data_IF_789006105185
#
_entry.id   IF_789006105185
#
_cell.length_a   1.000
_cell.length_b   1.000
_cell.length_c   1.000
_cell.angle_alpha   90.00
_cell.angle_beta   90.00
_cell.angle_gamma   90.00
#
_symmetry.space_group_name_H-M   'P 1'
#
loop_
_entity.id
_entity.type
_entity.pdbx_description
1 polymer ?
#
# COMPACT_ATOMS: atom_id res chain seq x y z
N UNK A 1 11.21 -42.94 8.91
CA UNK A 1 10.80 -41.98 8.23
C UNK A 1 11.14 -41.20 8.79
N UNK A 2 12.35 -39.93 8.31
CA UNK A 2 12.48 -39.05 9.10
C UNK A 2 11.98 -37.96 8.55
N UNK A 3 11.37 -36.69 9.62
CA UNK A 3 10.63 -35.40 8.20
C UNK A 3 11.53 -34.91 8.00
N UNK A 4 10.80 -34.32 6.81
CA UNK A 4 11.98 -33.59 5.47
C UNK A 4 12.30 -31.70 6.77
N UNK A 5 12.57 -31.71 6.92
CA UNK A 5 12.84 -30.00 6.90
C UNK A 5 13.50 -29.38 5.84
N UNK A 6 12.59 -28.52 5.29
CA UNK A 6 12.55 -27.30 4.33
C UNK A 6 13.53 -26.49 4.62
N UNK A 7 14.79 -26.33 4.31
CA UNK A 7 15.55 -25.52 4.79
C UNK A 7 14.83 -23.97 3.68
N UNK A 8 15.34 -22.96 4.91
CA UNK A 8 15.16 -21.60 5.04
C UNK A 8 15.96 -21.09 3.79
N UNK A 9 15.34 -21.29 2.54
CA UNK A 9 15.78 -20.44 1.09
C UNK A 9 16.40 -18.87 1.39
N UNK A 10 17.95 -18.38 1.38
CA UNK A 10 18.55 -17.43 1.93
C UNK A 10 17.32 -16.41 0.75
N UNK A 11 16.96 -15.61 1.62
CA UNK A 11 16.35 -14.08 0.60
C UNK A 11 17.62 -13.25 1.09
N UNK A 12 18.04 -12.92 -0.15
CA UNK A 12 19.41 -12.27 -0.12
C UNK A 12 18.83 -10.69 -0.20
N UNK A 13 18.19 -10.01 0.51
CA UNK A 13 17.87 -8.79 0.85
C UNK A 13 18.77 -7.69 0.77
N UNK A 14 19.13 -7.15 -0.03
CA UNK A 14 19.71 -5.42 0.30
C UNK A 14 19.03 -5.14 1.19
N UNK A 15 19.24 -4.07 2.16
CA UNK A 15 18.31 -3.65 2.79
C UNK A 15 17.82 -2.22 2.76
N UNK A 16 17.37 -1.99 1.75
CA UNK A 16 17.17 -0.46 1.62
C UNK A 16 15.70 0.31 1.84
N UNK A 17 14.94 -0.64 1.63
CA UNK A 17 13.56 0.12 1.33
C UNK A 17 12.64 -0.63 3.25
N UNK A 18 13.36 -1.61 4.12
CA UNK A 18 13.08 -1.96 5.30
C UNK A 18 13.29 -0.95 6.19
N UNK A 19 14.49 0.19 6.56
CA UNK A 19 14.92 0.66 7.53
C UNK A 19 14.64 2.07 7.64
N UNK A 20 13.36 2.46 6.18
CA UNK A 20 12.66 3.76 6.54
C UNK A 20 12.06 3.47 8.07
N UNK A 21 12.04 5.09 8.56
CA UNK A 21 11.45 5.39 10.02
C UNK A 21 10.24 5.14 9.84
N UNK A 22 9.44 5.80 9.19
CA UNK A 22 7.80 5.47 8.62
C UNK A 22 7.27 4.18 7.64
N UNK A 23 8.15 3.49 8.13
CA UNK A 23 7.46 1.72 7.45
C UNK A 23 7.10 1.67 8.39
N UNK A 24 5.48 0.78 8.55
CA UNK A 24 4.67 0.13 9.76
C UNK A 24 5.57 -1.54 9.47
N UNK A 25 5.97 -2.00 8.86
CA UNK A 25 6.03 -3.06 8.70
C UNK A 25 7.71 -3.59 8.41
N UNK A 26 8.08 -3.64 9.85
CA UNK A 26 9.30 -3.11 10.07
C UNK A 26 10.77 -4.70 10.00
N UNK A 27 9.90 -5.89 9.51
CA UNK A 27 10.77 -6.96 9.98
C UNK A 27 10.56 -7.80 8.61
N UNK A 28 10.97 -8.68 7.79
CA UNK A 28 11.67 -9.30 6.98
C UNK A 28 10.05 -10.76 7.36
N UNK A 29 10.25 -10.83 8.96
CA UNK A 29 8.74 -11.70 8.93
C UNK A 29 7.64 -11.39 9.00
N UNK A 30 7.21 -9.71 9.19
CA UNK A 30 6.26 -8.83 9.32
C UNK A 30 5.62 -9.20 7.75
N UNK A 31 6.76 -9.14 6.63
CA UNK A 31 6.66 -9.60 4.98
C UNK A 31 6.07 -10.69 4.61
N UNK A 32 6.68 -12.02 5.19
CA UNK A 32 6.29 -12.83 4.43
C UNK A 32 4.91 -13.24 4.64
N UNK A 33 4.59 -12.63 5.95
CA UNK A 33 2.79 -13.31 6.19
C UNK A 33 1.81 -11.96 5.82
N UNK A 34 2.28 -11.30 5.55
CA UNK A 34 1.40 -10.48 4.49
C UNK A 34 1.66 -10.02 3.36
N UNK A 35 2.36 -11.22 2.59
CA UNK A 35 2.25 -10.94 0.75
C UNK A 35 0.42 -11.27 0.47
N UNK A 36 0.06 -10.66 -0.52
CA UNK A 36 1.08 -9.81 -1.23
C UNK A 36 1.46 -8.44 -0.78
N UNK A 37 1.20 -8.01 0.44
CA UNK A 37 1.11 -6.35 0.46
C UNK A 37 2.57 -6.49 1.44
N UNK A 38 3.61 -5.47 0.65
CA UNK A 38 4.86 -5.66 1.04
C UNK A 38 5.80 -3.78 1.59
N UNK A 39 4.98 -3.14 1.77
CA UNK A 39 5.00 -2.36 2.40
C UNK A 39 3.88 -1.42 2.56
N UNK A 40 3.97 -0.57 3.99
CA UNK A 40 2.76 0.22 4.69
C UNK A 40 3.61 1.41 5.58
N UNK A 41 3.54 2.53 4.28
CA UNK A 41 4.27 3.22 4.97
C UNK A 41 3.22 4.89 5.51
N UNK A 42 3.49 5.49 6.91
CA UNK A 42 3.23 6.90 6.89
C UNK A 42 3.70 7.97 6.10
N UNK A 43 2.98 8.61 5.08
CA UNK A 43 4.00 9.73 4.57
C UNK A 43 3.29 11.14 5.62
N UNK A 44 4.64 12.19 6.02
CA UNK A 44 4.40 13.07 5.90
C UNK A 44 4.73 14.10 5.03
N UNK A 45 4.64 15.61 5.56
CA UNK A 45 5.11 16.89 5.15
C UNK A 45 6.98 17.23 5.15
N UNK A 46 7.29 16.36 6.41
CA UNK A 46 8.50 16.09 6.87
C UNK A 46 9.28 14.97 6.48
N UNK A 47 8.86 14.14 6.42
CA UNK A 47 9.60 12.68 5.50
C UNK A 47 9.97 12.62 4.24
N UNK A 48 8.46 13.22 3.32
CA UNK A 48 9.13 13.25 2.06
C UNK A 48 10.08 14.14 1.70
N UNK A 49 10.81 13.88 0.61
CA UNK A 49 12.08 14.68 0.31
C UNK A 49 11.53 14.96 -1.20
N UNK A 50 11.71 16.21 -1.97
CA UNK A 50 11.26 15.95 -2.83
C UNK A 50 11.92 15.81 -4.15
N UNK A 51 12.45 14.24 -3.98
CA UNK A 51 13.14 13.43 -4.38
C UNK A 51 12.31 12.50 -5.30
N UNK A 52 12.73 11.91 -6.85
CA UNK A 52 11.66 11.42 -7.83
C UNK A 52 12.11 9.54 -7.00
N UNK A 53 11.03 9.35 -6.26
CA UNK A 53 10.92 7.87 -6.18
C UNK A 53 10.59 7.15 -7.47
N UNK A 54 11.27 6.14 -7.39
CA UNK A 54 11.09 4.86 -8.94
C UNK A 54 10.90 3.52 -8.10
N UNK A 55 9.78 2.98 -8.67
CA UNK A 55 9.31 1.29 -8.53
C UNK A 55 9.37 0.44 -9.98
N UNK A 56 9.67 -0.71 -9.37
CA UNK A 56 8.88 -1.80 -10.53
C UNK A 56 8.45 -2.95 -9.80
N UNK A 57 7.46 -3.83 -10.52
CA UNK A 57 6.64 -4.41 -10.28
C UNK A 57 5.99 -4.71 -8.75
N UNK A 58 5.34 -4.01 -8.45
CA UNK A 58 4.57 -3.36 -7.21
C UNK A 58 3.20 -2.86 -7.77
N UNK A 59 2.17 -2.23 -7.01
CA UNK A 59 1.06 -1.34 -7.16
C UNK A 59 1.37 -0.68 -5.99
N UNK A 60 1.35 0.41 -6.33
CA UNK A 60 1.46 1.37 -4.82
C UNK A 60 0.05 2.23 -5.34
N UNK A 61 -0.58 2.40 -4.03
CA UNK A 61 -1.99 2.76 -3.32
C UNK A 61 -1.67 4.26 -2.29
N UNK A 62 -1.51 5.54 -2.70
CA UNK A 62 -1.59 6.62 -1.80
C UNK A 62 -2.90 7.00 -1.47
N UNK A 63 -3.17 7.05 -0.29
CA UNK A 63 -4.34 7.67 0.06
C UNK A 63 -3.93 8.89 1.32
N UNK A 64 -4.88 9.68 0.75
CA UNK A 64 -4.44 11.13 1.46
C UNK A 64 -5.54 11.56 2.70
N UNK A 65 -5.12 11.57 4.16
CA UNK A 65 -5.45 11.71 5.21
C UNK A 65 -5.44 13.03 5.75
N UNK A 66 -4.60 13.75 5.66
CA UNK A 66 -4.90 15.35 5.67
C UNK A 66 -3.87 16.04 4.50
N UNK A 67 -4.47 17.41 4.28
CA UNK A 67 -3.74 18.29 3.74
C UNK A 67 -3.88 18.03 2.11
N UNK A 68 -2.62 18.74 1.43
CA UNK A 68 -2.87 18.06 0.36
C UNK A 68 -1.54 18.27 -0.79
N UNK A 69 -1.13 18.11 -1.63
CA UNK A 69 -0.13 17.86 -2.43
C UNK A 69 -0.02 17.03 -3.81
N UNK A 70 0.73 17.66 -5.16
CA UNK A 70 0.81 17.54 -5.65
C UNK A 70 1.42 16.35 -6.21
N UNK A 71 0.99 15.30 -6.93
CA UNK A 71 1.26 13.92 -7.42
C UNK A 71 1.60 14.34 -9.19
N UNK A 72 2.78 13.45 -9.61
CA UNK A 72 3.35 13.71 -10.87
C UNK A 72 3.69 11.79 -10.78
N UNK A 73 3.82 11.39 -12.78
CA UNK A 73 4.67 10.37 -12.64
C UNK A 73 4.82 10.42 -14.30
N UNK A 74 6.07 9.16 -14.34
CA UNK A 74 6.71 9.21 -15.40
C UNK A 74 5.61 8.55 -16.69
N UNK A 75 4.53 8.42 -16.79
CA UNK A 75 3.26 8.26 -17.30
C UNK A 75 2.83 9.16 -18.40
N UNK A 76 3.18 10.37 -17.61
CA UNK A 76 3.10 11.74 -17.83
C UNK A 76 1.87 12.17 -16.74
N UNK A 77 1.22 11.59 -16.18
CA UNK A 77 -0.03 11.98 -15.55
C UNK A 77 0.44 12.90 -13.98
N UNK A 78 -0.24 14.28 -14.06
CA UNK A 78 -0.23 14.28 -12.60
C UNK A 78 -1.41 14.76 -12.22
N UNK A 79 -1.61 15.20 -10.99
CA UNK A 79 -3.01 15.62 -10.03
C UNK A 79 -2.44 15.86 -8.91
N UNK A 80 -3.48 16.83 -8.61
CA UNK A 80 -3.44 17.49 -6.76
C UNK A 80 -4.42 16.91 -6.20
N UNK A 81 -3.95 15.90 -5.26
CA UNK A 81 -5.05 14.98 -4.84
C UNK A 81 -5.45 16.37 -2.89
N UNK A 82 -6.03 16.33 -2.65
CA UNK A 82 -6.53 16.83 -0.68
C UNK A 82 -6.92 15.77 -0.25
N UNK A 83 -7.74 16.12 1.12
CA UNK A 83 -7.79 14.81 1.89
C UNK A 83 -9.00 13.90 1.29
N UNK A 84 -9.21 12.90 1.64
CA UNK A 84 -9.65 11.72 1.22
C UNK A 84 -9.35 11.13 -0.57
N UNK A 85 -8.72 12.18 -1.42
CA UNK A 85 -7.92 12.12 -2.57
C UNK A 85 -7.38 10.67 -2.29
N UNK A 86 -7.39 9.98 -3.43
CA UNK A 86 -5.83 9.05 -3.78
C UNK A 86 -5.23 8.44 -4.71
N UNK A 87 -3.97 8.36 -5.05
CA UNK A 87 -3.45 8.08 -6.16
C UNK A 87 -3.15 6.28 -6.25
N UNK A 88 -3.35 5.65 -7.62
CA UNK A 88 -3.77 4.34 -7.77
C UNK A 88 -2.66 4.01 -8.58
N UNK A 89 -1.18 3.83 -8.76
CA UNK A 89 -0.27 3.19 -9.48
C UNK A 89 0.07 1.60 -9.47
N UNK A 90 0.16 1.27 -10.67
CA UNK A 90 0.71 -0.11 -11.22
C UNK A 90 2.28 0.21 -11.59
N UNK A 91 2.72 0.03 -11.06
CA UNK A 91 4.98 -0.09 -11.40
C UNK A 91 4.61 -0.30 -12.53
N UNK A 92 4.31 -1.92 -12.57
CA UNK A 92 4.47 -3.07 -13.71
C UNK A 92 5.96 -2.76 -13.94
N UNK A 93 6.72 -2.79 -15.32
CA UNK A 93 8.38 -2.84 -15.71
C UNK A 93 9.27 -1.61 -15.26
N UNK A 94 8.11 -0.36 -14.58
CA UNK A 94 8.71 0.81 -13.84
C UNK A 94 7.82 1.95 -13.83
N UNK A 95 7.98 2.48 -12.69
CA UNK A 95 7.75 4.46 -12.79
C UNK A 95 8.65 4.68 -12.00
N UNK A 96 8.41 6.26 -12.37
CA UNK A 96 8.75 7.39 -11.79
C UNK A 96 7.78 8.16 -10.97
N UNK A 97 7.79 8.28 -10.25
CA UNK A 97 6.95 9.16 -9.13
C UNK A 97 7.51 10.20 -8.32
N UNK A 98 6.65 10.85 -8.00
CA UNK A 98 6.73 12.22 -7.30
C UNK A 98 5.44 12.88 -6.34
N UNK A 99 5.71 13.00 -4.96
CA UNK A 99 4.59 13.43 -4.07
C UNK A 99 5.32 14.66 -3.21
N UNK A 100 5.07 15.62 -3.87
CA UNK A 100 5.58 16.95 -3.57
C UNK A 100 3.97 18.18 -2.43
N UNK A 101 4.50 17.89 -1.42
CA UNK A 101 3.53 18.68 -0.20
C UNK A 101 3.17 20.01 -0.11
N UNK A 102 2.12 20.79 -0.47
CA UNK A 102 1.88 21.69 -0.33
C UNK A 102 1.12 22.68 0.86
N UNK A 103 0.70 21.41 1.67
CA UNK A 103 1.07 22.25 3.16
C UNK A 103 1.45 21.47 3.99
N UNK A 104 1.52 22.17 5.34
CA UNK A 104 2.60 21.69 6.35
C UNK A 104 1.64 20.51 7.12
N UNK A 105 0.63 20.19 7.32
CA UNK A 105 -0.18 19.14 7.80
C UNK A 105 -0.27 18.27 6.96
N UNK A 106 0.62 18.39 5.66
CA UNK A 106 -0.19 16.83 4.84
C UNK A 106 0.32 15.34 5.59
N UNK A 107 -1.11 14.56 5.01
CA UNK A 107 -0.50 13.14 5.72
C UNK A 107 -0.76 12.55 4.77
N UNK A 108 -0.01 11.40 4.19
CA UNK A 108 -1.19 9.73 3.97
C UNK A 108 -0.54 8.66 4.35
N UNK A 109 -0.97 7.58 3.76
CA UNK A 109 -0.92 6.45 4.15
C UNK A 109 -0.69 5.46 2.52
N UNK A 110 0.45 4.92 2.61
CA UNK A 110 0.92 4.46 0.87
C UNK A 110 1.01 2.87 1.53
N UNK A 111 0.90 2.43 0.44
CA UNK A 111 0.23 0.68 0.76
C UNK A 111 1.04 0.10 -0.80
N UNK A 112 1.84 -0.77 -0.60
CA UNK A 112 2.11 -1.56 -2.08
C UNK A 112 2.06 -2.76 -1.82
N UNK A 113 1.49 -3.47 -2.85
CA UNK A 113 1.31 -4.82 -2.96
C UNK A 113 1.79 -5.31 -4.00
N UNK A 114 2.56 -6.34 -3.87
CA UNK A 114 3.45 -7.07 -5.27
C UNK A 114 2.25 -7.89 -6.48
N UNK A 115 2.69 -7.26 -7.55
CA UNK A 115 2.24 -7.83 -8.97
C UNK A 115 2.48 -9.63 -9.47
N UNK A 116 1.29 -10.20 -10.20
CA UNK A 116 1.53 -11.70 -10.28
C UNK A 116 3.01 -11.07 -11.29
N UNK A 117 3.42 -12.55 -11.84
CA UNK A 117 4.01 -12.67 -13.00
C UNK A 117 3.71 -11.81 -14.04
N UNK A 118 2.20 -12.00 -14.16
CA UNK A 118 1.63 -11.60 -15.42
C UNK A 118 1.27 -10.35 -15.68
N UNK A 119 1.59 -9.53 -14.59
CA UNK A 119 1.59 -8.06 -14.41
C UNK A 119 2.95 -7.25 -14.15
N UNK A 120 3.79 -8.01 -13.33
CA UNK A 120 5.31 -7.35 -12.71
C UNK A 120 5.98 -6.60 -13.43
N UNK A 121 6.19 -6.65 -14.64
CA UNK A 121 6.57 -6.24 -16.32
C UNK A 121 5.91 -5.41 -17.10
N UNK A 122 4.43 -5.72 -17.04
CA UNK A 122 3.61 -5.00 -17.82
C UNK A 122 3.91 -3.81 -17.80
N UNK A 123 3.46 -2.67 -18.94
CA UNK A 123 3.58 -0.92 -18.64
C UNK A 123 2.68 -0.51 -17.73
N UNK A 124 3.78 0.26 -16.88
CA UNK A 124 2.88 1.38 -16.00
C UNK A 124 1.76 1.82 -15.96
N UNK A 125 0.81 1.74 -15.09
CA UNK A 125 -0.35 2.64 -15.42
C UNK A 125 -0.65 3.55 -14.09
N UNK A 126 -1.55 4.46 -13.88
CA UNK A 126 -1.88 5.93 -13.04
C UNK A 126 -2.96 5.76 -13.18
N UNK A 127 -3.93 6.17 -11.83
CA UNK A 127 -4.57 6.81 -11.82
C UNK A 127 -4.93 7.91 -10.50
N UNK A 128 -5.27 9.02 -10.58
CA UNK A 128 -5.61 10.09 -9.25
C UNK A 128 -6.89 10.53 -9.46
N UNK A 129 -7.60 10.04 -8.23
CA UNK A 129 -8.65 10.31 -7.50
C UNK A 129 -9.03 11.15 -6.62
N UNK A 130 -10.16 12.44 -6.76
CA UNK A 130 -10.02 13.88 -6.18
C UNK A 130 -10.81 12.86 -5.06
N UNK A 131 -10.69 13.83 -4.15
CA UNK A 131 -12.23 13.51 -2.42
C UNK A 131 -13.31 13.25 -3.32
N UNK A 132 -13.43 14.77 -3.91
CA UNK A 132 -15.04 14.55 -4.15
C UNK A 132 -15.86 13.64 -4.88
N UNK A 133 -14.64 12.76 -6.15
CA UNK A 133 -15.11 11.33 -6.52
C UNK A 133 -15.37 10.14 -5.42
N UNK A 134 -14.79 10.46 -4.29
CA UNK A 134 -14.58 9.61 -3.38
C UNK A 134 -15.34 9.46 -2.40
N UNK A 135 -15.78 10.65 -1.83
CA UNK A 135 -16.57 11.27 -0.43
C UNK A 135 -17.65 9.70 -0.29
N UNK A 136 -17.34 9.70 0.82
CA UNK A 136 -17.67 8.10 1.21
C UNK A 136 -19.13 8.68 2.04
N UNK A 137 -20.37 8.25 1.68
CA UNK A 137 -21.63 8.07 2.68
C UNK A 137 -21.25 7.26 3.82
N UNK A 138 -20.67 6.08 3.89
CA UNK A 138 -20.30 5.14 4.72
C UNK A 138 -18.91 5.28 5.49
N UNK A 139 -18.78 4.44 6.56
CA UNK A 139 -18.01 4.77 6.91
C UNK A 139 -16.30 4.05 6.67
N UNK A 140 -16.79 3.37 5.80
CA UNK A 140 -15.78 2.55 4.64
C UNK A 140 -15.67 2.60 3.48
N UNK A 141 -14.22 3.35 3.03
CA UNK A 141 -14.04 3.58 1.42
C UNK A 141 -13.54 1.95 0.94
N UNK A 142 -13.73 1.54 0.02
CA UNK A 142 -13.06 0.80 -0.23
C UNK A 142 -12.26 1.33 -1.74
N UNK A 143 -11.04 1.17 -1.61
CA UNK A 143 -9.44 1.49 -2.05
C UNK A 143 -9.46 0.70 -3.51
N UNK A 144 -9.62 -1.03 -2.71
CA UNK A 144 -9.18 -2.18 -3.84
C UNK A 144 -10.26 -3.70 -2.95
N UNK A 145 -10.64 -4.02 -3.78
CA UNK A 145 -11.52 -5.66 -3.71
C UNK A 145 -13.18 -4.73 -3.91
N UNK A 146 -14.11 -5.70 -2.42
CA UNK A 146 -15.08 -5.14 -1.93
C UNK A 146 -15.02 -5.23 -0.54
N UNK A 147 -16.33 -4.74 -0.22
CA UNK A 147 -16.73 -4.75 0.96
C UNK A 147 -18.35 -4.31 1.14
N UNK A 148 -19.01 -5.42 1.71
CA UNK A 148 -20.44 -5.34 1.72
C UNK A 148 -21.35 -5.31 0.19
N UNK A 149 -21.46 -3.93 -0.19
CA UNK A 149 -22.36 -3.77 -1.43
C UNK A 149 -21.08 -2.67 -2.38
N UNK A 150 -20.11 -2.38 -1.74
CA UNK A 150 -19.19 -1.47 -2.38
C UNK A 150 -18.27 -2.14 -2.97
N UNK A 151 -17.80 -1.62 -4.57
CA UNK A 151 -16.56 -2.29 -4.99
C UNK A 151 -15.40 -1.40 -5.65
N UNK A 152 -14.62 -1.58 -5.40
CA UNK A 152 -13.76 -0.68 -6.01
C UNK A 152 -13.48 -1.03 -7.87
N UNK A 153 -13.47 0.05 -8.10
CA UNK A 153 -13.42 0.31 -9.73
C UNK A 153 -12.01 -0.33 -10.11
N UNK A 154 -11.05 -0.35 -9.30
CA UNK A 154 -9.42 -0.69 -9.66
C UNK A 154 -9.60 -2.35 -8.90
N UNK A 155 -9.29 -3.07 -9.94
CA UNK A 155 -8.66 -4.28 -9.88
C UNK A 155 -7.18 -5.10 -9.53
N UNK A 156 -6.92 -5.27 -8.95
CA UNK A 156 -5.73 -6.12 -8.87
C UNK A 156 -6.11 -7.72 -8.93
N UNK A 157 -5.84 -8.67 -10.22
CA UNK A 157 -5.68 -9.64 -10.39
C UNK A 157 -5.52 -10.56 -9.00
N UNK A 158 -4.52 -10.28 -8.28
CA UNK A 158 -4.33 -10.81 -6.94
C UNK A 158 -5.75 -10.58 -5.97
N UNK A 159 -6.52 -11.52 -5.65
CA UNK A 159 -7.94 -11.17 -4.41
C UNK A 159 -7.28 -10.12 -3.13
N UNK A 160 -7.24 -9.10 -2.98
CA UNK A 160 -7.23 -8.08 -2.79
C UNK A 160 -8.14 -7.36 -1.89
N UNK A 161 -8.34 -7.29 -0.77
CA UNK A 161 -9.02 -5.89 -0.19
C UNK A 161 -8.24 -5.05 0.47
N UNK A 162 -8.31 -4.10 0.26
CA UNK A 162 -7.70 -2.55 1.14
C UNK A 162 -9.03 -1.59 1.34
N UNK A 163 -9.22 -1.25 2.47
CA UNK A 163 -10.17 -0.43 2.79
C UNK A 163 -9.33 0.53 3.28
N UNK A 164 -10.49 1.86 3.55
CA UNK A 164 -9.76 3.01 4.94
C UNK A 164 -11.32 2.70 6.09
N UNK A 165 -11.11 3.10 6.62
CA UNK A 165 -12.34 3.04 7.86
C UNK A 165 -12.39 4.33 8.87
N UNK A 166 -13.26 5.18 8.91
CA UNK A 166 -13.02 6.05 9.42
C UNK A 166 -15.02 6.00 10.84
N UNK A 167 -14.70 6.06 11.85
CA UNK A 167 -15.55 5.69 13.15
C UNK A 167 -15.39 7.03 14.03
N UNK A 168 -16.75 7.17 14.15
CA UNK A 168 -17.02 8.28 15.13
C UNK A 168 -16.64 7.33 16.49
N UNK A 169 -16.64 8.14 17.82
CA UNK A 169 -16.30 8.09 18.86
C UNK A 169 -17.29 7.35 19.33
N UNK A 170 -17.39 5.72 19.86
CA UNK A 170 -18.11 5.23 20.42
C UNK A 170 -19.03 3.83 19.52
N UNK A 171 -18.25 4.19 18.11
CA UNK A 171 -18.92 3.49 17.23
C UNK A 171 -18.11 2.08 16.89
N UNK A 172 -19.15 0.95 16.71
CA UNK A 172 -18.79 -0.47 16.72
C UNK A 172 -18.51 -0.91 15.30
N UNK A 173 -17.71 -1.34 14.72
CA UNK A 173 -17.05 -2.02 13.22
C UNK A 173 -16.87 -3.27 12.92
N UNK A 174 -17.47 -4.17 12.23
CA UNK A 174 -17.28 -5.42 12.22
C UNK A 174 -17.00 -5.68 10.46
N UNK A 175 -15.44 -6.33 10.45
CA UNK A 175 -14.90 -6.99 9.60
C UNK A 175 -15.23 -8.48 9.29
N UNK A 176 -15.32 -9.25 8.33
CA UNK A 176 -15.77 -10.62 8.13
C UNK A 176 -14.79 -11.17 7.13
N UNK A 177 -13.98 -11.70 6.88
CA UNK A 177 -12.97 -11.90 5.61
C UNK A 177 -13.91 -12.99 4.84
N UNK A 178 -13.52 -12.43 3.58
CA UNK A 178 -14.41 -13.33 2.65
C UNK A 178 -13.53 -14.65 2.38
N UNK A 179 -14.44 -15.68 1.85
CA UNK A 179 -14.00 -17.31 2.49
C UNK A 179 -12.71 -17.72 2.05
N UNK A 180 -12.32 -17.10 0.58
CA UNK A 180 -11.16 -17.51 -0.11
C UNK A 180 -9.80 -16.45 0.43
N UNK A 181 -9.71 -15.39 1.47
CA UNK A 181 -8.87 -14.39 2.15
C UNK A 181 -8.50 -15.63 3.33
N UNK A 182 -7.20 -15.79 3.24
CA UNK A 182 -6.17 -16.45 4.82
C UNK A 182 -6.32 -15.67 5.67
N UNK A 183 -6.12 -14.25 5.42
CA UNK A 183 -6.01 -13.35 6.88
C UNK A 183 -6.07 -11.92 6.32
N UNK A 184 -5.75 -11.44 7.10
CA UNK A 184 -6.54 -9.74 7.39
C UNK A 184 -5.28 -8.97 8.49
N UNK A 185 -5.06 -7.92 8.13
CA UNK A 185 -4.43 -7.33 9.06
C UNK A 185 -5.19 -5.63 8.86
N UNK A 186 -4.68 -5.60 10.06
CA UNK A 186 -5.52 -3.85 10.64
C UNK A 186 -3.99 -2.68 11.16
N UNK A 187 -4.32 -1.65 10.98
CA UNK A 187 -3.67 -0.63 11.11
C UNK A 187 -4.54 0.69 11.74
N UNK A 188 -4.14 0.92 12.98
CA UNK A 188 -4.58 2.48 13.31
C UNK A 188 -3.95 3.92 12.58
N UNK A 189 -4.48 4.38 12.08
CA UNK A 189 -3.67 5.72 11.55
C UNK A 189 -3.70 6.76 12.68
N UNK A 190 -5.10 7.02 12.61
CA UNK A 190 -5.89 7.88 14.01
C UNK A 190 -6.78 7.38 15.34
N UNK A 191 -6.75 8.09 16.44
CA UNK A 191 -7.67 7.68 17.10
C UNK A 191 -7.14 7.12 18.22
N UNK A 192 -8.62 5.97 18.82
CA UNK A 192 -8.35 5.15 19.33
C UNK A 192 -8.96 4.08 19.70
N UNK A 193 -8.73 2.35 19.38
CA UNK A 193 -9.53 1.30 19.30
C UNK A 193 -9.66 0.87 19.74
N UNK A 194 -10.21 -0.44 20.39
CA UNK A 194 -10.11 -1.69 21.09
C UNK A 194 -10.59 -2.80 19.64
N UNK A 195 -10.05 -3.96 20.24
CA UNK A 195 -10.22 -5.15 19.81
C UNK A 195 -10.76 -5.77 20.77
N UNK A 196 -10.87 -7.23 20.80
CA UNK A 196 -11.66 -8.62 21.42
C UNK A 196 -10.00 -8.97 22.01
N UNK A 197 -9.03 -8.72 21.27
CA UNK A 197 -7.14 -8.80 21.86
C UNK A 197 -7.25 -7.57 22.85
N UNK A 198 -7.46 -6.41 23.01
CA UNK A 198 -6.82 -5.52 23.52
C UNK A 198 -7.11 -4.08 22.65
N UNK A 199 -6.37 -3.42 23.22
CA UNK A 199 -6.28 -1.76 22.47
C UNK A 199 -5.75 -1.98 21.33
N UNK A 200 -5.62 -0.85 19.75
CA UNK A 200 -4.81 -1.47 18.74
C UNK A 200 -4.03 -0.06 19.15
N UNK A 201 -2.56 -0.42 18.98
CA UNK A 201 -1.44 0.79 19.19
C UNK A 201 -1.57 2.01 18.29
N UNK A 202 -1.06 3.04 18.10
CA UNK A 202 -0.81 3.68 17.00
C UNK A 202 0.49 3.25 16.11
N UNK A 203 0.35 3.29 14.96
CA UNK A 203 1.53 3.01 14.26
C UNK A 203 2.04 1.44 14.09
N UNK A 204 0.58 0.82 14.89
CA UNK A 204 1.36 -0.53 14.48
C UNK A 204 0.53 -1.50 13.55
N UNK A 205 0.98 -2.77 13.05
CA UNK A 205 0.14 -3.65 12.16
C UNK A 205 -0.31 -4.64 12.49
N UNK A 206 -1.37 -5.11 13.01
CA UNK A 206 -1.75 -5.86 13.72
C UNK A 206 -2.43 -7.10 12.77
N UNK A 207 -1.64 -8.16 12.73
CA UNK A 207 -2.24 -9.21 11.27
C UNK A 207 -3.29 -9.93 12.68
N UNK A 208 -4.31 -10.43 11.56
CA UNK A 208 -5.67 -11.64 11.62
C UNK A 208 -5.33 -12.58 11.31
N UNK A 209 -5.16 -13.68 11.83
CA UNK A 209 -5.15 -14.95 11.28
C UNK A 209 -6.22 -15.78 11.53
N UNK A 210 -7.12 -16.23 9.94
CA UNK A 210 -8.17 -17.21 9.80
C UNK A 210 -9.48 -16.75 9.24
N UNK A 211 -9.97 -17.48 8.82
CA UNK A 211 -11.32 -16.96 7.59
C UNK A 211 -12.39 -16.94 8.84
N UNK A 212 -12.16 -17.85 9.91
CA UNK A 212 -13.25 -18.06 11.13
C UNK A 212 -13.62 -16.28 12.13
N UNK A 213 -12.56 -15.67 12.32
CA UNK A 213 -11.91 -14.59 12.89
C UNK A 213 -12.67 -13.06 12.63
N UNK A 214 -13.79 -12.55 12.95
CA UNK A 214 -14.41 -11.42 12.72
C UNK A 214 -13.36 -10.30 13.22
N UNK A 215 -12.98 -9.02 12.59
CA UNK A 215 -12.22 -8.28 12.92
C UNK A 215 -13.34 -7.59 13.79
N UNK A 216 -13.69 -7.35 15.07
CA UNK A 216 -14.26 -6.19 15.87
C UNK A 216 -13.76 -5.43 16.53
N UNK A 217 -13.98 -4.01 16.22
CA UNK A 217 -13.31 -3.19 16.60
C UNK A 217 -14.26 -1.76 17.26
N UNK A 218 -14.11 -1.34 18.20
CA UNK A 218 -14.52 -0.44 18.91
C UNK A 218 -13.70 0.90 19.06
N UNK A 219 -14.23 2.24 18.41
CA UNK A 219 -13.95 3.21 18.92
C UNK A 219 -14.09 4.18 19.63
N UNK A 220 -13.16 4.46 20.43
CA UNK A 220 -13.22 5.25 21.58
C UNK A 220 -13.43 7.09 21.52
N UNK A 221 -12.84 6.81 20.44
CA UNK A 221 -12.97 8.63 19.90
C UNK A 221 -12.65 8.62 18.23
N UNK A 222 -13.17 9.19 17.56
CA UNK A 222 -13.14 9.12 16.56
C UNK A 222 -11.93 9.06 16.09
N UNK A 223 -11.54 7.82 14.73
CA UNK A 223 -10.58 6.78 14.65
C UNK A 223 -10.31 6.80 13.29
N UNK A 224 -9.38 6.39 12.44
CA UNK A 224 -8.88 5.75 11.24
C UNK A 224 -8.48 5.15 11.44
N UNK A 225 -8.77 3.91 10.62
CA UNK A 225 -7.97 2.74 10.10
C UNK A 225 -7.98 2.10 8.69
N UNK A 226 -7.10 1.90 8.71
CA UNK A 226 -6.70 0.91 7.50
C UNK A 226 -6.85 -0.68 7.66
N UNK A 227 -6.88 -1.38 6.39
CA UNK A 227 -7.27 -2.45 6.78
C UNK A 227 -6.93 -3.39 5.38
N UNK A 228 -6.45 -4.64 5.23
CA UNK A 228 -5.82 -5.15 3.52
C UNK A 228 -6.28 -6.84 4.34
N UNK A 229 -6.42 -7.66 3.53
CA UNK A 229 -6.95 -8.58 3.20
C UNK A 229 -6.45 -9.48 2.07
N UNK A 230 -6.06 -10.58 1.91
CA UNK A 230 -5.94 -11.20 1.15
C UNK A 230 -5.70 -12.78 0.92
N UNK A 231 -5.89 -13.42 -0.04
CA UNK A 231 -5.72 -14.99 -0.29
C UNK A 231 -3.86 -15.08 -0.27
N UNK A 232 -3.65 -16.06 -0.10
CA UNK A 232 -2.52 -16.47 -0.34
C UNK A 232 -1.89 -15.64 -1.34
N UNK A 233 -0.24 -15.38 -1.68
CA UNK A 233 0.06 -15.21 -2.61
C UNK A 233 0.73 -16.18 -3.91
N UNK A 234 1.13 -16.94 -3.13
CA UNK A 234 1.65 -18.44 -3.64
C UNK A 234 3.20 -18.37 -4.71
N UNK A 235 3.74 -16.87 -4.81
CA UNK A 235 4.69 -17.10 -5.39
C UNK A 235 6.30 -16.20 -4.26
N UNK A 236 7.51 -16.93 -4.93
CA UNK A 236 8.24 -16.12 -3.99
C UNK A 236 8.71 -14.72 -4.22
N UNK A 237 9.12 -13.77 -3.35
CA UNK A 237 9.50 -12.24 -3.70
C UNK A 237 10.31 -12.22 -3.76
N UNK A 238 11.28 -11.84 -4.91
CA UNK A 238 12.61 -10.66 -5.03
C UNK A 238 12.76 -9.48 -4.34
N UNK A 239 13.32 -9.13 -4.09
CA UNK A 239 13.44 -7.15 -3.53
C UNK A 239 14.70 -6.59 -3.80
N UNK A 240 14.74 -5.44 -4.30
CA UNK A 240 16.08 -4.49 -4.74
C UNK A 240 15.25 -3.55 -4.98
N UNK A 241 15.97 -2.33 -3.72
CA UNK A 241 15.79 -0.69 -3.65
C UNK A 241 14.26 -0.40 -4.03
N UNK A 242 13.07 -0.85 -3.75
CA UNK A 242 11.95 -0.26 -3.94
C UNK A 242 10.93 -1.05 -5.38
N UNK A 243 12.05 -1.90 -5.34
CA UNK A 243 11.39 -3.16 -6.55
C UNK A 243 11.16 -4.34 -5.76
N UNK A 244 10.36 -5.12 -6.14
CA UNK A 244 9.33 -6.68 -5.81
C UNK A 244 9.22 -7.32 -7.60
N UNK A 245 9.59 -8.14 -7.37
CA UNK A 245 9.06 -9.26 -8.39
C UNK A 245 9.34 -10.80 -8.22
N UNK A 246 8.99 -11.53 -9.01
CA UNK A 246 8.49 -13.01 -8.23
C UNK A 246 9.46 -13.89 -8.57
N UNK A 247 10.72 -13.02 -9.81
CA UNK A 247 11.67 -13.85 -9.39
C UNK A 247 13.21 -12.55 -10.36
N UNK A 248 14.30 -13.49 -10.10
CA UNK A 248 15.51 -12.31 -10.42
C UNK A 248 15.45 -11.71 -11.86
N UNK A 249 15.13 -12.84 -12.80
CA UNK A 249 15.16 -12.47 -13.84
C UNK A 249 13.84 -11.13 -14.56
N UNK A 250 12.67 -11.38 -13.97
CA UNK A 250 11.53 -10.35 -13.73
C UNK A 250 12.17 -8.96 -12.74
N UNK A 251 12.80 -8.99 -11.92
CA UNK A 251 13.81 -8.16 -11.30
C UNK A 251 14.50 -7.36 -12.25
N UNK A 252 15.47 -7.94 -12.84
CA UNK A 252 16.32 -7.18 -13.70
C UNK A 252 15.93 -6.81 -14.40
N UNK A 253 14.93 -7.11 -15.28
CA UNK A 253 13.71 -6.12 -16.20
C UNK A 253 13.92 -4.74 -15.74
N UNK A 254 12.22 -5.25 -14.36
CA UNK A 254 12.14 -4.02 -13.65
C UNK A 254 12.99 -3.11 -13.27
N UNK A 255 14.26 -3.47 -13.24
CA UNK A 255 15.21 -2.63 -12.70
C UNK A 255 15.78 -1.52 -14.16
N UNK A 256 16.02 -1.83 -15.24
CA UNK A 256 15.97 -1.11 -16.26
C UNK A 256 14.63 -0.22 -16.80
N UNK A 257 13.25 -1.18 -17.02
CA UNK A 257 12.09 0.29 -16.92
C UNK A 257 12.22 1.48 -15.73
N UNK A 258 12.48 0.94 -14.55
CA UNK A 258 12.08 1.69 -13.50
C UNK A 258 13.96 3.08 -13.64
N UNK A 259 14.61 2.10 -14.10
CA UNK A 259 15.86 3.68 -14.25
C UNK A 259 15.64 4.20 -15.34
N UNK A 260 14.85 4.13 -16.13
CA UNK A 260 14.56 4.88 -17.42
C UNK A 260 13.22 5.79 -16.99
N UNK A 261 12.12 5.25 -16.03
CA UNK A 261 11.14 5.91 -15.92
C UNK A 261 11.73 7.08 -14.92
N UNK A 262 12.07 6.87 -13.87
CA UNK A 262 13.19 7.87 -13.33
C UNK A 262 13.72 9.26 -14.01
N UNK A 263 14.53 8.78 -15.17
CA UNK A 263 15.18 9.63 -15.80
C UNK A 263 14.40 10.44 -16.70
N UNK A 264 13.12 9.62 -16.70
CA UNK A 264 12.31 10.49 -17.73
C UNK A 264 11.31 11.32 -16.86
N UNK A 265 10.94 10.86 -15.79
CA UNK A 265 10.48 12.23 -15.06
C UNK A 265 11.14 13.08 -14.16
N UNK A 266 12.71 12.95 -14.36
CA UNK A 266 13.42 14.32 -13.51
C UNK A 266 13.69 15.22 -15.11
N UNK A 267 13.43 14.86 -15.91
CA UNK A 267 13.95 15.28 -17.43
C UNK A 267 12.51 16.15 -17.33
N UNK A 268 10.79 15.69 -17.59
CA UNK A 268 9.74 16.19 -17.24
C UNK A 268 9.61 17.27 -16.04
N UNK A 269 10.37 16.93 -14.87
CA UNK A 269 9.98 18.12 -13.96
C UNK A 269 11.38 19.51 -13.98
N UNK A 270 12.32 19.22 -15.04
CA UNK A 270 13.06 20.11 -15.19
C UNK A 270 12.52 21.13 -16.73
N UNK A 271 11.72 20.71 -17.24
CA UNK A 271 10.77 21.56 -18.80
C UNK A 271 9.62 22.53 -18.44
N UNK A 272 9.43 21.84 -16.87
CA UNK A 272 8.17 22.68 -16.19
C UNK A 272 8.62 23.70 -15.26
N UNK A 273 9.79 23.84 -14.78
CA UNK A 273 10.39 24.87 -14.29
C UNK A 273 10.48 26.18 -14.29
N UNK A 274 10.16 26.46 -15.63
CA UNK A 274 10.37 27.71 -16.18
C UNK A 274 9.37 28.75 -15.45
#
# INVERSE_FOLDING_TARGET
MTPNTLSPHSLTTTAADHSAPDNLLRSLQDWARLQPFVSLRLLGAQTLTPETQSASGKAIITYVLAGEADFADSTGKRSRLSKGGWAWVIAGSGVGYSIAPLSGDFAAIEVCIALSPALENAPAQSTYLDSAATAPSDPVQVLIGWHDKQRSQFAIPSQVNYLVVRLNAHQRWCYELPLNHQFAWVALVSGRVYTGAGELLPQAVTRILRPTDKIDVLAQESSVLVLGSSMEFGYDLVFHEGSVHTSREALQAGLQGRNSAATLLAQTASLTGE
#
